data_IF_263258584058
#
_entry.id   IF_263258584058
#
_cell.length_a   1.000
_cell.length_b   1.000
_cell.length_c   1.000
_cell.angle_alpha   90.00
_cell.angle_beta   90.00
_cell.angle_gamma   90.00
#
_symmetry.space_group_name_H-M   'P 1'
#
loop_
_entity.id
_entity.type
_entity.pdbx_description
1 polymer ?
#
# COMPACT_ATOMS: atom_id res chain seq x y z
N UNK A 1 7.29 14.73 3.63
CA UNK A 1 8.05 15.17 2.07
C UNK A 1 7.30 14.85 1.31
N UNK A 2 7.23 15.55 0.21
CA UNK A 2 5.86 15.37 -1.48
C UNK A 2 6.34 13.54 -1.84
N UNK A 3 5.25 13.36 -2.16
CA UNK A 3 5.84 11.81 -2.52
C UNK A 3 7.33 11.73 -4.07
N UNK A 4 7.27 12.72 -4.87
CA UNK A 4 7.95 12.83 -6.14
C UNK A 4 9.40 12.59 -5.59
N UNK A 5 10.00 13.24 -4.36
CA UNK A 5 11.22 13.07 -3.93
C UNK A 5 11.84 12.03 -3.05
N UNK A 6 10.18 11.52 -2.83
CA UNK A 6 10.39 10.42 -1.70
C UNK A 6 10.56 9.24 -2.23
N UNK A 7 11.84 8.19 -2.26
CA UNK A 7 12.01 6.89 -2.60
C UNK A 7 10.84 6.05 -1.97
N UNK A 8 10.17 5.34 -3.27
CA UNK A 8 9.19 4.25 -2.60
C UNK A 8 9.95 2.74 -2.88
N UNK A 9 9.32 1.83 -2.64
CA UNK A 9 9.71 0.32 -2.57
C UNK A 9 8.74 -0.44 -2.24
N UNK A 10 8.56 -1.24 -3.59
CA UNK A 10 7.71 -2.41 -3.63
C UNK A 10 8.46 -3.76 -3.25
N UNK A 11 8.15 -4.49 -2.44
CA UNK A 11 8.58 -5.79 -1.80
C UNK A 11 7.19 -6.92 -2.38
N UNK A 12 8.13 -7.89 -3.44
CA UNK A 12 7.37 -9.08 -4.33
C UNK A 12 6.61 -8.15 -5.40
N UNK A 13 7.62 -7.17 -6.10
CA UNK A 13 7.87 -6.21 -7.09
C UNK A 13 7.08 -7.35 -8.56
N UNK A 14 7.73 -8.34 -8.54
CA UNK A 14 7.59 -9.44 -9.89
C UNK A 14 6.51 -10.41 -9.65
N UNK A 15 5.57 -9.83 -8.55
CA UNK A 15 4.56 -10.80 -8.40
C UNK A 15 2.89 -10.18 -9.35
N UNK A 16 2.15 -10.21 -9.22
CA UNK A 16 1.11 -9.65 -10.13
C UNK A 16 0.42 -8.44 -9.73
N UNK A 17 0.23 -8.68 -8.76
CA UNK A 17 0.32 -7.29 -7.66
C UNK A 17 1.12 -5.73 -7.45
N UNK A 18 2.23 -6.73 -7.14
CA UNK A 18 3.30 -5.38 -6.55
C UNK A 18 3.65 -4.98 -8.18
N UNK A 19 4.14 -5.95 -9.17
CA UNK A 19 4.36 -5.16 -10.96
C UNK A 19 3.43 -4.20 -11.22
N UNK A 20 2.21 -4.20 -10.92
CA UNK A 20 1.15 -3.56 -11.37
C UNK A 20 1.52 -1.99 -10.05
N UNK A 21 1.38 -2.23 -8.77
CA UNK A 21 1.51 -1.10 -7.98
C UNK A 21 2.59 -0.56 -8.66
N UNK A 22 3.96 -0.81 -8.65
CA UNK A 22 5.12 -0.30 -9.03
C UNK A 22 4.84 0.73 -10.33
N UNK A 23 4.16 -0.06 -10.84
CA UNK A 23 3.82 0.64 -12.46
C UNK A 23 2.76 2.33 -12.37
N UNK A 24 1.72 1.73 -11.26
CA UNK A 24 0.56 2.96 -10.89
C UNK A 24 1.41 4.10 -9.86
N UNK A 25 2.62 3.71 -9.09
CA UNK A 25 2.76 4.39 -8.62
C UNK A 25 4.32 5.13 -9.38
N UNK A 26 4.88 4.88 -10.90
CA UNK A 26 5.38 5.51 -11.15
C UNK A 26 5.56 6.80 -11.59
N UNK A 27 4.46 7.24 -12.13
CA UNK A 27 4.57 8.48 -12.39
C UNK A 27 4.45 9.77 -11.00
N UNK A 28 4.54 9.15 -9.77
CA UNK A 28 4.34 9.93 -8.44
C UNK A 28 5.94 10.09 -8.28
N UNK A 29 6.60 9.47 -8.17
CA UNK A 29 8.13 9.26 -7.53
C UNK A 29 8.86 9.37 -8.76
N UNK A 30 10.33 9.63 -8.49
CA UNK A 30 11.49 9.96 -9.16
C UNK A 30 12.14 8.27 -8.80
N UNK A 31 12.29 7.76 -7.97
CA UNK A 31 12.99 6.56 -6.95
C UNK A 31 12.04 5.87 -6.46
N UNK A 32 12.27 4.77 -6.98
CA UNK A 32 11.92 3.36 -6.52
C UNK A 32 12.88 2.54 -6.40
N UNK A 33 12.57 1.60 -5.48
CA UNK A 33 13.27 0.42 -5.21
C UNK A 33 12.32 -0.89 -5.55
N UNK A 34 12.64 -1.70 -6.13
CA UNK A 34 12.02 -3.08 -6.62
C UNK A 34 12.91 -4.11 -6.20
N UNK A 35 12.03 -4.44 -4.75
CA UNK A 35 12.65 -5.92 -4.21
C UNK A 35 11.92 -7.49 -4.45
N UNK A 36 12.83 -8.27 -4.63
CA UNK A 36 11.98 -9.78 -5.50
C UNK A 36 13.73 -10.53 -5.72
N UNK A 37 13.29 -12.10 -5.48
CA UNK A 37 14.43 -13.14 -5.80
C UNK A 37 14.67 -13.08 -7.07
N UNK A 38 13.61 -12.77 -8.06
CA UNK A 38 14.13 -13.26 -9.66
C UNK A 38 14.40 -11.78 -10.53
N UNK A 39 15.51 -11.81 -10.46
CA UNK A 39 15.86 -10.43 -11.36
C UNK A 39 16.25 -10.60 -12.72
N UNK A 40 15.89 -11.31 -13.53
CA UNK A 40 15.01 -11.10 -14.36
C UNK A 40 14.00 -10.48 -14.74
N UNK A 41 13.06 -10.59 -14.37
CA UNK A 41 11.98 -10.22 -13.70
C UNK A 41 11.70 -9.16 -13.61
N UNK A 42 12.82 -8.55 -12.52
CA UNK A 42 12.69 -7.51 -11.58
C UNK A 42 13.19 -6.54 -12.89
N UNK A 43 13.73 -7.06 -13.56
CA UNK A 43 14.67 -6.33 -14.93
C UNK A 43 13.26 -5.82 -15.79
N UNK A 44 12.47 -6.96 -15.74
CA UNK A 44 11.06 -6.44 -16.95
C UNK A 44 10.32 -5.41 -16.59
N UNK A 45 10.20 -5.78 -14.91
CA UNK A 45 9.30 -4.95 -14.50
C UNK A 45 9.77 -3.17 -14.17
N UNK A 46 11.34 -3.01 -13.83
CA UNK A 46 11.56 -1.63 -13.63
C UNK A 46 12.14 -1.04 -15.26
N UNK A 47 12.07 -1.86 -16.47
CA UNK A 47 11.38 -1.14 -17.21
C UNK A 47 10.07 -0.65 -18.25
N UNK A 48 9.68 -1.32 -17.45
CA UNK A 48 7.73 -0.46 -17.54
C UNK A 48 8.18 0.41 -16.92
N UNK A 49 8.49 0.59 -15.47
CA UNK A 49 8.18 1.47 -14.21
C UNK A 49 8.66 2.59 -14.92
N UNK A 50 10.17 2.78 -15.58
CA UNK A 50 10.67 3.69 -16.00
C UNK A 50 9.54 4.07 -17.74
N UNK A 51 9.42 2.75 -18.11
CA UNK A 51 8.84 3.65 -19.28
C UNK A 51 7.40 4.62 -18.97
N UNK A 52 6.98 4.38 -17.45
CA UNK A 52 5.16 4.80 -17.09
C UNK A 52 5.81 6.17 -15.98
N UNK A 53 7.50 6.60 -15.83
CA UNK A 53 7.77 8.31 -15.64
C UNK A 53 9.13 8.00 -14.38
N UNK A 54 8.97 6.64 -13.81
CA UNK A 54 9.91 6.55 -12.55
C UNK A 54 11.82 6.50 -13.16
N UNK A 55 12.34 7.81 -12.85
CA UNK A 55 13.57 7.75 -13.70
C UNK A 55 14.57 6.77 -13.01
N UNK A 56 14.59 6.81 -11.47
CA UNK A 56 15.86 6.22 -10.77
C UNK A 56 15.18 4.86 -10.19
N UNK A 57 15.27 4.13 -11.10
CA UNK A 57 14.84 2.93 -10.29
C UNK A 57 15.89 1.34 -9.93
N UNK A 58 15.83 1.22 -9.14
CA UNK A 58 17.12 0.23 -8.38
C UNK A 58 15.99 -1.20 -8.04
N UNK A 59 16.74 -2.06 -8.55
CA UNK A 59 16.35 -3.28 -8.60
C UNK A 59 17.26 -4.28 -7.39
N UNK A 60 16.72 -5.18 -6.39
CA UNK A 60 17.57 -5.76 -5.37
C UNK A 60 16.62 -7.23 -4.84
N UNK A 61 17.33 -7.60 -4.12
CA UNK A 61 17.01 -9.22 -3.41
C UNK A 61 17.54 -8.64 -1.93
N UNK A 62 17.64 -7.46 -1.54
CA UNK A 62 18.72 -7.02 0.04
C UNK A 62 17.50 -6.11 0.57
N UNK A 63 16.57 -6.73 1.21
CA UNK A 63 15.39 -5.85 2.60
C UNK A 63 16.63 -4.88 3.33
N UNK A 64 17.49 -4.84 3.34
CA UNK A 64 18.34 -3.78 3.94
C UNK A 64 18.10 -2.31 2.95
N UNK A 65 17.79 -2.68 1.92
CA UNK A 65 17.84 -1.34 0.56
C UNK A 65 16.15 -0.78 1.60
N UNK A 66 14.96 -0.93 2.26
CA UNK A 66 14.21 -0.30 2.36
C UNK A 66 14.34 0.60 3.56
N UNK A 67 15.94 0.55 3.73
CA UNK A 67 15.80 1.54 5.00
C UNK A 67 16.63 2.98 4.05
N UNK A 68 15.90 3.09 3.03
CA UNK A 68 15.82 4.57 2.03
C UNK A 68 14.66 4.54 1.48
N UNK A 69 13.54 4.15 1.68
CA UNK A 69 12.30 3.96 1.19
C UNK A 69 11.64 4.87 2.26
N UNK A 70 10.63 5.90 2.16
CA UNK A 70 9.66 6.84 2.94
C UNK A 70 8.28 5.80 2.76
N UNK A 71 7.98 5.39 1.63
CA UNK A 71 7.09 4.64 1.71
C UNK A 71 7.28 3.16 1.07
N UNK A 72 6.96 1.83 1.51
CA UNK A 72 6.54 0.83 1.29
C UNK A 72 5.67 0.03 0.93
N UNK A 73 5.14 -0.59 -0.14
CA UNK A 73 4.35 -1.44 -0.55
C UNK A 73 4.50 -3.15 -0.43
N UNK A 74 4.45 -3.78 0.32
CA UNK A 74 4.71 -5.27 0.30
C UNK A 74 3.58 -6.04 0.15
N UNK A 75 3.76 -6.96 -0.87
CA UNK A 75 2.70 -8.17 -1.37
C UNK A 75 3.44 -9.16 -1.66
N UNK A 76 3.85 -10.05 -0.81
CA UNK A 76 4.25 -11.41 -1.22
C UNK A 76 3.85 -12.83 -0.98
N UNK A 77 4.12 -13.69 -1.46
CA UNK A 77 3.38 -15.40 -0.64
C UNK A 77 4.21 -15.74 0.11
N UNK A 78 4.95 -15.06 1.14
CA UNK A 78 5.46 -15.41 2.24
C UNK A 78 4.97 -16.11 3.02
N UNK A 79 5.51 -17.53 3.86
CA UNK A 79 4.62 -17.53 4.67
C UNK A 79 5.03 -17.11 6.31
N UNK A 80 5.64 -16.52 6.64
CA UNK A 80 6.33 -15.92 7.70
C UNK A 80 6.93 -14.35 7.18
N UNK A 81 6.71 -13.32 8.50
CA UNK A 81 7.26 -12.37 8.11
C UNK A 81 8.25 -12.07 7.82
N UNK A 82 9.18 -11.33 6.59
CA UNK A 82 9.96 -10.83 5.71
C UNK A 82 10.65 -9.31 5.84
N UNK A 83 9.57 -8.56 6.53
CA UNK A 83 10.15 -7.15 6.87
C UNK A 83 10.31 -7.01 8.60
N UNK A 84 11.42 -6.72 9.21
CA UNK A 84 11.83 -6.90 10.35
C UNK A 84 11.71 -5.17 10.76
N UNK A 85 11.77 -4.79 11.63
CA UNK A 85 12.36 -4.06 12.78
C UNK A 85 13.20 -2.60 12.13
N UNK A 86 14.81 -3.37 11.90
CA UNK A 86 15.51 -3.21 11.00
C UNK A 86 15.28 -2.44 9.91
N UNK A 87 14.73 -2.82 9.08
CA UNK A 87 14.79 -3.12 7.41
C UNK A 87 14.00 -1.91 7.56
N UNK A 88 13.59 -1.12 8.48
CA UNK A 88 12.50 0.17 8.38
C UNK A 88 13.23 1.31 8.82
N UNK A 89 13.37 2.75 7.91
CA UNK A 89 13.86 3.94 8.29
C UNK A 89 12.37 4.59 9.41
N UNK A 90 13.19 5.65 10.13
CA UNK A 90 12.51 6.74 10.79
C UNK A 90 11.10 7.35 9.57
N UNK A 91 10.36 7.40 10.51
CA UNK A 91 9.00 8.10 9.26
C UNK A 91 8.39 7.04 8.33
N UNK A 92 8.83 5.71 7.86
CA UNK A 92 8.39 4.78 7.09
C UNK A 92 7.08 4.56 7.12
N UNK A 93 6.01 4.90 6.07
CA UNK A 93 4.94 4.30 5.92
C UNK A 93 4.91 3.16 5.12
N UNK A 94 4.10 1.57 6.07
CA UNK A 94 3.97 0.48 4.91
C UNK A 94 3.30 0.21 4.56
N UNK A 95 2.18 -0.49 3.42
CA UNK A 95 1.36 -0.91 2.98
C UNK A 95 1.66 -2.03 3.04
N UNK A 96 0.68 -3.22 3.92
CA UNK A 96 1.59 -4.24 4.10
C UNK A 96 0.14 -4.97 3.14
N UNK A 97 -0.05 -5.39 1.91
CA UNK A 97 -0.65 -6.00 0.98
C UNK A 97 -1.01 -7.48 1.49
N UNK A 98 -0.19 -7.96 2.22
CA UNK A 98 -0.09 -9.89 2.39
C UNK A 98 -0.70 -10.23 2.95
N UNK A 99 -0.95 -11.63 2.75
CA UNK A 99 -1.77 -12.49 3.51
C UNK A 99 -1.34 -14.20 3.60
N UNK A 100 -0.78 -14.33 4.37
CA UNK A 100 0.16 -14.16 5.61
C UNK A 100 0.84 -12.49 5.40
N UNK A 101 0.74 -11.55 6.78
CA UNK A 101 1.29 -10.14 6.80
C UNK A 101 3.13 -10.14 6.33
N UNK A 102 3.83 -9.64 5.55
CA UNK A 102 5.05 -9.70 5.09
C UNK A 102 5.54 -8.76 6.58
N UNK A 103 4.75 -8.13 7.39
CA UNK A 103 5.54 -7.27 8.32
C UNK A 103 5.27 -7.82 9.68
N UNK A 104 6.49 -7.97 9.98
CA UNK A 104 6.82 -8.92 11.53
C UNK A 104 5.86 -7.56 12.52
N UNK A 105 5.31 -8.48 13.61
CA UNK A 105 4.78 -7.95 14.66
C UNK A 105 5.24 -6.86 15.61
N UNK A 106 7.08 -7.52 15.59
CA UNK A 106 7.70 -6.36 16.15
C UNK A 106 8.42 -5.05 15.46
N UNK A 107 7.82 -4.98 14.64
CA UNK A 107 7.36 -3.26 13.86
C UNK A 107 6.58 -2.90 14.86
N UNK A 108 5.17 -2.75 15.29
CA UNK A 108 4.39 -2.04 15.92
C UNK A 108 4.93 -1.81 17.87
N UNK A 109 5.57 -2.61 18.16
CA UNK A 109 6.13 -3.25 18.99
C UNK A 109 7.45 -2.17 19.06
N UNK A 110 8.07 -2.06 18.55
CA UNK A 110 9.46 -1.58 18.61
C UNK A 110 9.74 -0.34 18.05
N UNK A 111 8.75 0.20 16.32
CA UNK A 111 8.76 1.20 15.91
C UNK A 111 7.83 2.40 15.97
N UNK A 112 7.29 2.70 17.23
CA UNK A 112 6.00 3.81 16.93
C UNK A 112 6.34 4.78 16.09
N UNK A 113 7.56 5.28 15.40
CA UNK A 113 7.40 5.89 14.31
C UNK A 113 7.69 5.75 12.72
N UNK A 114 6.74 4.50 13.10
CA UNK A 114 6.49 3.94 11.82
C UNK A 114 4.91 3.01 11.93
N UNK A 115 4.48 3.94 10.54
CA UNK A 115 3.00 3.89 10.18
C UNK A 115 2.42 2.26 9.36
N UNK A 116 2.65 1.40 10.05
CA UNK A 116 1.96 0.25 8.83
C UNK A 116 0.10 0.16 8.92
N UNK A 117 0.18 0.12 7.74
CA UNK A 117 -0.84 -0.09 6.96
C UNK A 117 -1.41 -1.41 5.99
N UNK A 118 -2.92 -2.16 7.11
CA UNK A 118 -3.07 -3.05 5.94
C UNK A 118 -3.72 -2.78 5.14
N UNK A 119 -3.53 -3.49 3.73
CA UNK A 119 -4.14 -2.94 2.35
C UNK A 119 -5.48 -3.82 1.95
N UNK A 120 -5.75 -3.98 0.81
CA UNK A 120 -6.77 -4.22 0.28
C UNK A 120 -7.77 -4.97 0.52
N UNK A 121 -9.03 -3.90 1.91
CA UNK A 121 -9.94 -4.57 2.39
C UNK A 121 -11.01 -2.88 2.06
N UNK A 122 -11.76 -3.37 1.66
CA UNK A 122 -12.97 -2.80 0.98
C UNK A 122 -14.40 -2.64 1.84
N UNK A 123 -15.17 -1.36 1.89
CA UNK A 123 -16.52 -0.88 1.89
C UNK A 123 -17.68 -1.33 1.40
N UNK A 124 -18.47 -2.52 1.35
CA UNK A 124 -18.96 -2.98 0.48
C UNK A 124 -20.45 -2.60 0.52
N UNK A 125 -21.13 -1.53 -0.84
CA UNK A 125 -22.42 -1.02 -0.80
C UNK A 125 -23.51 -1.33 0.01
N UNK A 126 -24.55 -0.91 0.55
CA UNK A 126 -25.90 -1.34 1.12
C UNK A 126 -25.37 -1.88 2.60
N UNK A 127 -26.67 -2.82 2.89
CA UNK A 127 -26.65 -3.45 4.06
C UNK A 127 -26.03 -4.96 3.81
N UNK A 128 -25.09 -5.42 3.91
CA UNK A 128 -24.70 -6.54 4.14
C UNK A 128 -24.55 -7.44 5.51
N UNK A 129 -24.55 -8.67 5.00
CA UNK A 129 -24.77 -9.43 6.20
C UNK A 129 -23.89 -10.66 5.20
N UNK A 130 -22.95 -10.98 5.45
CA UNK A 130 -21.68 -11.87 4.98
C UNK A 130 -22.20 -13.82 5.70
N UNK A 131 -22.72 -13.74 6.80
CA UNK A 131 -22.68 -14.94 7.60
C UNK A 131 -21.63 -15.72 7.43
N UNK A 132 -20.46 -15.16 7.58
CA UNK A 132 -19.53 -16.18 7.79
C UNK A 132 -18.13 -14.13 8.70
N UNK A 133 -17.06 -14.71 9.31
CA UNK A 133 -16.30 -13.67 9.90
C UNK A 133 -15.05 -14.11 9.58
N UNK A 134 -14.92 -12.87 8.23
CA UNK A 134 -13.31 -12.99 7.92
C UNK A 134 -12.16 -12.46 8.50
N UNK A 135 -12.41 -12.04 9.83
CA UNK A 135 -11.70 -11.68 10.74
C UNK A 135 -11.24 -9.85 10.72
N UNK A 136 -12.52 -9.23 10.11
CA UNK A 136 -13.05 -8.54 9.29
C UNK A 136 -13.97 -7.33 9.73
N UNK A 137 -14.14 -5.70 10.36
CA UNK A 137 -15.54 -5.08 10.43
C UNK A 137 -16.41 -5.78 9.49
N UNK A 138 -18.02 -5.48 10.06
CA UNK A 138 -19.02 -5.83 9.61
C UNK A 138 -18.89 -5.13 7.82
N UNK A 139 -19.56 -5.41 7.03
CA UNK A 139 -19.75 -4.99 5.89
C UNK A 139 -18.44 -4.10 5.11
N UNK A 140 -17.29 -5.40 5.69
CA UNK A 140 -15.99 -5.17 5.02
C UNK A 140 -15.67 -6.51 4.36
N UNK A 141 -14.88 -6.25 3.08
CA UNK A 141 -14.57 -7.20 2.27
C UNK A 141 -12.59 -7.49 1.64
N UNK A 142 -12.42 -8.77 1.49
CA UNK A 142 -11.08 -8.26 0.71
C UNK A 142 -11.12 -7.73 -0.29
N UNK A 143 -10.01 -6.86 -1.01
CA UNK A 143 -10.49 -6.33 -2.24
C UNK A 143 -10.59 -7.80 -3.33
N UNK A 144 -10.26 -8.80 -3.75
CA UNK A 144 -10.33 -9.72 -4.35
C UNK A 144 -11.77 -10.15 -4.20
N UNK A 145 -12.37 -10.15 -3.21
CA UNK A 145 -14.06 -10.70 -2.91
C UNK A 145 -14.75 -9.20 -3.35
N UNK A 146 -13.95 -8.03 -3.25
CA UNK A 146 -14.88 -6.98 -3.64
C UNK A 146 -14.83 -6.77 -5.40
N UNK A 147 -14.23 -7.39 -6.01
CA UNK A 147 -14.01 -7.58 -7.15
C UNK A 147 -14.52 -8.78 -7.67
N UNK A 148 -15.35 -9.54 -7.21
CA UNK A 148 -15.91 -10.29 -7.67
C UNK A 148 -17.41 -9.82 -7.45
N UNK A 149 -17.81 -9.14 -6.59
CA UNK A 149 -18.97 -8.65 -6.31
C UNK A 149 -19.02 -7.35 -7.14
N UNK A 150 -17.89 -6.20 -7.70
CA UNK A 150 -18.33 -5.51 -8.54
C UNK A 150 -18.42 -5.68 -9.70
N UNK A 151 -17.70 -7.21 -9.89
CA UNK A 151 -18.36 -7.68 -11.84
C UNK A 151 -19.51 -7.95 -11.69
N UNK A 152 -19.87 -8.95 -10.76
CA UNK A 152 -21.36 -9.27 -10.71
C UNK A 152 -22.56 -8.32 -10.91
N UNK A 153 -22.11 -7.52 -9.90
CA UNK A 153 -23.14 -6.33 -9.92
C UNK A 153 -23.47 -5.37 -11.15
N UNK A 154 -22.15 -5.26 -11.63
CA UNK A 154 -21.77 -4.21 -13.65
C UNK A 154 -22.14 -5.67 -14.25
N UNK A 155 -22.66 -6.95 -14.32
CA UNK A 155 -23.28 -8.41 -14.89
C UNK A 155 -21.74 -8.68 -15.94
N UNK A 156 -20.91 -8.55 -15.34
CA UNK A 156 -19.54 -9.35 -15.98
C UNK A 156 -19.48 -10.49 -15.60
N UNK A 157 -19.53 -11.55 -16.58
CA UNK A 157 -19.34 -13.17 -16.23
C UNK A 157 -18.16 -13.59 -16.31
N UNK A 158 -16.55 -13.16 -16.36
CA UNK A 158 -15.77 -13.08 -16.76
C UNK A 158 -14.35 -13.59 -15.98
N UNK A 159 -13.89 -14.50 -16.08
CA UNK A 159 -12.20 -14.53 -15.47
C UNK A 159 -11.76 -13.32 -15.63
N UNK A 160 -12.03 -12.46 -14.82
CA UNK A 160 -11.77 -10.78 -15.11
C UNK A 160 -9.44 -10.86 -14.87
N UNK A 161 -9.81 -10.85 -13.45
CA UNK A 161 -8.14 -10.97 -13.41
C UNK A 161 -7.91 -12.93 -13.01
N UNK A 162 -7.10 -13.10 -13.80
CA UNK A 162 -6.42 -14.60 -13.40
C UNK A 162 -5.12 -14.82 -13.90
N UNK A 163 -4.32 -15.40 -13.60
CA UNK A 163 -3.14 -16.05 -13.76
C UNK A 163 -1.97 -14.32 -13.08
N UNK A 164 -0.81 -14.82 -13.68
CA UNK A 164 -0.03 -13.71 -12.93
C UNK A 164 0.43 -12.48 -13.64
N UNK A 165 -0.67 -12.61 -14.89
CA UNK A 165 -0.26 -10.91 -15.40
C UNK A 165 -1.73 -10.19 -15.35
N UNK A 166 -1.22 -9.27 -14.54
CA UNK A 166 -2.30 -7.84 -14.20
C UNK A 166 -2.01 -6.61 -14.72
N UNK A 167 -2.54 -6.37 -15.80
CA UNK A 167 -2.38 -4.85 -16.20
C UNK A 167 -3.16 -3.85 -15.60
N UNK A 168 -2.49 -2.21 -15.67
CA UNK A 168 -2.43 -1.27 -15.29
C UNK A 168 -4.15 -1.04 -15.79
N UNK A 169 -4.26 -1.13 -16.92
CA UNK A 169 -5.58 -0.88 -17.43
C UNK A 169 -6.88 -1.92 -16.67
N UNK A 170 -6.49 -2.85 -16.51
CA UNK A 170 -7.93 -3.84 -15.67
C UNK A 170 -8.01 -2.93 -14.48
N UNK A 171 -6.78 -2.75 -13.43
CA UNK A 171 -6.60 -1.86 -12.41
C UNK A 171 -7.86 -0.88 -12.58
N UNK A 172 -7.54 -0.41 -13.40
CA UNK A 172 -8.19 1.19 -13.57
C UNK A 172 -9.82 0.74 -13.92
N UNK A 173 -9.88 -0.24 -14.83
CA UNK A 173 -11.36 -0.39 -14.97
C UNK A 173 -11.86 -0.71 -14.19
N UNK A 174 -11.21 -1.92 -12.87
CA UNK A 174 -12.37 -2.77 -11.87
C UNK A 174 -12.83 -1.82 -11.10
N UNK A 175 -11.50 -0.41 -10.42
CA UNK A 175 -12.07 0.51 -9.47
C UNK A 175 -12.80 1.58 -10.25
N UNK A 176 -13.47 1.97 -11.27
CA UNK A 176 -14.45 2.70 -11.81
C UNK A 176 -15.52 1.99 -11.62
N UNK A 177 -15.38 0.40 -11.70
CA UNK A 177 -16.78 -0.32 -11.86
C UNK A 177 -16.91 0.08 -10.15
N UNK A 178 -16.00 -0.53 -9.56
CA UNK A 178 -16.10 -0.17 -7.92
C UNK A 178 -16.74 0.87 -7.53
N UNK A 179 -16.45 1.96 -8.20
CA UNK A 179 -17.02 3.40 -7.34
C UNK A 179 -18.04 3.39 -8.32
N UNK A 180 -18.83 3.17 -9.07
CA UNK A 180 -20.15 2.94 -9.96
C UNK A 180 -20.79 2.79 -9.14
N UNK A 181 -20.67 1.20 -8.19
CA UNK A 181 -21.36 0.58 -7.44
C UNK A 181 -21.38 0.90 -6.29
N UNK A 182 -20.87 2.22 -5.73
CA UNK A 182 -20.70 2.67 -4.54
C UNK A 182 -19.48 1.74 -3.22
N UNK A 183 -18.92 1.18 -3.72
CA UNK A 183 -17.80 0.31 -3.18
C UNK A 183 -16.60 1.59 -2.49
N UNK A 184 -16.31 1.55 -1.37
CA UNK A 184 -15.18 2.54 -0.80
C UNK A 184 -13.84 1.61 -0.32
N UNK A 185 -13.18 2.71 -0.11
CA UNK A 185 -11.80 2.11 0.76
C UNK A 185 -12.30 2.02 2.32
N UNK A 186 -12.24 0.98 2.84
CA UNK A 186 -12.80 0.32 3.95
C UNK A 186 -11.69 1.36 5.76
N UNK A 187 -11.01 2.29 5.40
CA UNK A 187 -10.76 2.81 6.30
C UNK A 187 -9.38 2.06 6.50
N UNK A 188 -8.44 2.54 7.35
CA UNK A 188 -6.93 2.07 7.89
C UNK A 188 -6.95 0.87 8.84
N UNK A 189 -6.02 0.03 8.80
CA UNK A 189 -5.93 -0.86 9.75
C UNK A 189 -4.46 -1.02 10.14
N UNK A 190 -4.26 -1.52 11.19
CA UNK A 190 -2.75 -1.98 11.36
C UNK A 190 -2.91 -2.97 12.57
N UNK A 191 -2.05 -4.41 11.87
CA UNK A 191 -2.60 -5.79 12.73
C UNK A 191 -3.77 -5.91 13.33
N UNK A 192 -5.02 -5.91 12.81
CA UNK A 192 -6.29 -6.07 13.07
C UNK A 192 -7.20 -5.33 14.00
N UNK A 193 -6.43 -4.28 14.30
CA UNK A 193 -7.47 -3.35 15.03
C UNK A 193 -7.13 -2.20 13.55
N UNK A 194 -8.75 -0.97 14.29
CA UNK A 194 -8.66 0.25 13.72
C UNK A 194 -7.68 1.07 13.69
N UNK A 195 -6.67 2.00 12.42
CA UNK A 195 -5.94 3.07 13.49
C UNK A 195 -6.87 4.44 13.42
N UNK A 196 -6.79 5.32 14.67
CA UNK A 196 -7.44 6.56 14.27
C UNK A 196 -6.53 7.62 14.23
N UNK A 197 -7.28 8.80 13.64
CA UNK A 197 -6.30 10.01 13.28
C UNK A 197 -5.71 10.69 14.24
N UNK A 198 -5.66 10.30 15.76
CA UNK A 198 -4.59 10.89 16.76
C UNK A 198 -3.84 9.62 16.91
N UNK A 199 -3.82 8.39 16.28
CA UNK A 199 -2.62 7.58 16.22
C UNK A 199 -1.75 7.93 14.93
N UNK A 200 -2.61 8.15 13.91
CA UNK A 200 -1.76 8.66 13.16
C UNK A 200 -0.81 10.02 13.48
N UNK A 201 -1.36 11.18 13.74
CA UNK A 201 -1.14 12.30 14.35
C UNK A 201 0.40 12.28 15.64
N UNK A 202 0.30 11.14 15.95
CA UNK A 202 1.38 10.52 17.28
C UNK A 202 2.11 9.76 16.42
N UNK A 203 2.05 9.29 15.88
CA UNK A 203 3.33 8.19 14.61
C UNK A 203 3.69 10.06 14.18
N UNK A 204 3.08 10.96 13.21
CA UNK A 204 3.61 11.44 12.86
C UNK A 204 4.61 12.47 13.55
N UNK A 205 4.04 13.04 14.91
CA UNK A 205 5.25 13.51 15.84
C UNK A 205 6.22 12.64 15.86
N UNK A 206 6.44 11.29 15.87
CA UNK A 206 7.11 10.66 16.55
C UNK A 206 8.48 10.43 14.98
N UNK A 207 7.76 10.77 14.17
CA UNK A 207 8.81 10.36 12.58
C UNK A 207 9.35 11.83 12.27
N UNK A 208 9.23 13.03 13.10
CA UNK A 208 9.98 13.99 13.10
C UNK A 208 11.23 14.10 13.73
N UNK A 209 12.62 13.90 13.15
CA UNK A 209 13.97 14.27 14.03
C UNK A 209 13.96 15.41 14.93
N UNK A 210 14.45 15.10 16.11
CA UNK A 210 14.75 16.41 16.63
C UNK A 210 15.46 17.76 16.43
N UNK A 211 15.96 17.55 14.94
CA UNK A 211 16.65 18.55 14.16
C UNK A 211 15.83 19.48 13.50
N UNK A 212 13.90 18.52 13.01
CA UNK A 212 13.41 19.61 12.51
C UNK A 212 12.40 20.63 12.51
N UNK A 213 12.58 20.66 14.01
CA UNK A 213 11.87 21.60 15.03
C UNK A 213 11.96 23.34 15.04
N UNK A 214 13.01 23.27 14.02
CA UNK A 214 13.06 25.15 13.91
C UNK A 214 12.68 25.49 12.40
N UNK A 215 11.94 24.88 11.76
CA UNK A 215 11.77 25.01 10.67
C UNK A 215 10.23 25.27 10.09
N UNK A 216 8.99 24.54 11.70
CA UNK A 216 7.61 25.38 10.98
C UNK A 216 6.86 25.10 12.40
N UNK A 217 6.87 26.44 12.90
CA UNK A 217 5.76 26.87 13.91
C UNK A 217 5.46 28.01 13.47
N UNK A 218 3.96 27.77 12.64
CA UNK A 218 2.88 28.66 12.15
C UNK A 218 2.02 27.99 11.46
N UNK A 219 1.31 27.09 12.38
CA UNK A 219 -0.50 26.52 12.20
C UNK A 219 -1.16 27.50 12.75
N UNK A 220 -1.65 28.15 11.58
CA UNK A 220 -3.20 28.68 12.02
C UNK A 220 -4.28 27.70 12.04
N UNK A 221 -4.89 27.77 12.77
CA UNK A 221 -6.55 26.63 13.45
C UNK A 221 -7.44 26.98 11.92
N UNK A 222 -7.50 27.62 11.41
CA UNK A 222 -8.72 27.94 10.66
C UNK A 222 -8.50 27.09 9.35
N UNK A 223 -7.85 26.29 8.58
CA UNK A 223 -7.77 25.31 7.84
C UNK A 223 -8.30 23.86 7.47
N UNK A 224 -9.30 23.71 7.04
CA UNK A 224 -9.58 22.73 6.77
C UNK A 224 -9.20 21.73 6.14
N UNK A 225 -8.90 20.09 6.61
CA UNK A 225 -8.61 19.48 5.71
C UNK A 225 -9.21 18.80 4.67
N UNK A 226 -8.68 18.98 3.39
CA UNK A 226 -9.21 18.13 1.90
C UNK A 226 -8.50 16.66 1.71
N UNK A 227 -9.80 15.73 1.86
CA UNK A 227 -8.98 14.55 1.66
C UNK A 227 -9.00 14.12 0.24
N UNK A 228 -8.86 15.49 -0.72
CA UNK A 228 -8.58 14.70 -2.42
C UNK A 228 -7.04 14.58 -2.77
N UNK A 229 -6.31 14.99 -1.59
CA UNK A 229 -4.82 14.94 -2.07
C UNK A 229 -4.18 13.03 -1.32
N UNK A 230 -4.61 12.08 -2.09
CA UNK A 230 -3.67 11.42 -1.93
C UNK A 230 -3.37 10.45 -3.15
#
# INVERSE_FOLDING_TARGET
TPLKESPVAVVGATGAIGSVCAQMLAGQTNKMILVGRRQDKLGEVAARVRQAGCNQVTITANMNQLAQAHFIITVTSAVEAIIEPQHLRRGAVVCDVARPRDVSQQVAEQRPDVLVIEGGMVKVPGRVDFGFDFGLPPQMAYACMAETMALTLNQQYESYTLGKEVTLSQVQTIDKIAERHGFRLGGFRSFERAITDEEIARIKVLSLSPNDNQLSITMDPSKHFDPAVL
#
